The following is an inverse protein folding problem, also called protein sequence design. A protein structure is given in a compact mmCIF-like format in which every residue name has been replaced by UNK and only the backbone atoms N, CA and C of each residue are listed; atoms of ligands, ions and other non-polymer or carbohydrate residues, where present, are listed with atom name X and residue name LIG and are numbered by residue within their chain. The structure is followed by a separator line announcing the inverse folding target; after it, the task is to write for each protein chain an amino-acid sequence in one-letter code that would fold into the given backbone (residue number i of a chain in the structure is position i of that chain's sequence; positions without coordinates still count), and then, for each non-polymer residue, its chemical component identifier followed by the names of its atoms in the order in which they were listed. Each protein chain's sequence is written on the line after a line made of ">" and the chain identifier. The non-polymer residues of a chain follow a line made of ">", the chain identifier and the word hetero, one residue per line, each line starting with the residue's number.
data_IF_542676364525
#
_entry.id   IF_542676364525
#
_cell.length_a   1.000
_cell.length_b   1.000
_cell.length_c   1.000
_cell.angle_alpha   90.00
_cell.angle_beta   90.00
_cell.angle_gamma   90.00
#
_symmetry.space_group_name_H-M   'P 1'
#
loop_
_entity.id
_entity.type
_entity.pdbx_description
1 polymer ?
#
# COMPACT_ATOMS: atom_id res chain seq x y z
N UNK A 1 22.37 69.50 -9.20
CA UNK A 1 23.04 69.18 -8.20
C UNK A 1 21.86 69.24 -6.98
N UNK A 2 21.33 67.78 -5.93
CA UNK A 2 21.58 66.61 -6.39
C UNK A 2 19.87 65.97 -5.80
N UNK A 3 19.40 65.62 -6.28
CA UNK A 3 18.64 64.35 -6.18
C UNK A 3 19.20 63.15 -5.04
N UNK A 4 18.64 63.44 -3.99
CA UNK A 4 18.79 62.63 -2.82
C UNK A 4 17.99 61.06 -3.06
N UNK A 5 18.69 60.18 -4.02
CA UNK A 5 18.27 58.66 -4.79
C UNK A 5 18.03 57.70 -3.40
N UNK A 6 17.57 57.71 -2.28
CA UNK A 6 17.28 56.57 -1.39
C UNK A 6 16.45 55.62 -1.52
N UNK A 7 17.44 54.20 -2.11
CA UNK A 7 16.91 53.12 -2.65
C UNK A 7 16.01 52.52 -1.30
N UNK A 8 15.16 51.55 -1.42
CA UNK A 8 14.24 51.39 -0.68
C UNK A 8 15.08 50.39 0.02
N UNK A 9 15.47 50.16 1.18
CA UNK A 9 16.76 48.73 1.89
C UNK A 9 15.71 47.76 1.65
N UNK A 10 16.47 46.52 0.98
CA UNK A 10 15.63 45.30 0.85
C UNK A 10 15.92 44.51 1.77
N UNK A 11 14.84 43.62 2.57
CA UNK A 11 14.70 43.16 3.67
C UNK A 11 15.28 41.80 3.66
N UNK A 12 16.51 41.61 4.56
CA UNK A 12 17.63 40.97 4.70
C UNK A 12 17.20 39.64 5.00
N UNK A 13 16.22 39.18 5.21
CA UNK A 13 15.26 37.61 5.44
C UNK A 13 15.11 37.00 4.39
N UNK A 14 15.04 37.30 3.45
CA UNK A 14 15.35 36.39 1.89
C UNK A 14 16.30 36.17 0.80
N UNK A 15 17.41 36.33 2.22
CA UNK A 15 18.58 35.46 1.47
C UNK A 15 18.58 33.80 1.91
N UNK A 16 17.41 33.30 1.46
CA UNK A 16 17.30 31.61 1.26
C UNK A 16 18.09 31.43 -0.05
N UNK A 17 19.05 30.56 0.20
CA UNK A 17 19.96 29.54 -0.05
C UNK A 17 19.55 29.39 -2.10
N UNK A 18 20.60 29.96 -2.85
CA UNK A 18 20.56 30.23 -4.34
C UNK A 18 21.24 28.78 -4.34
N UNK A 19 19.95 27.46 -4.08
CA UNK A 19 20.16 26.43 -4.97
C UNK A 19 19.62 26.77 -6.05
N UNK A 20 20.42 26.20 -7.36
CA UNK A 20 20.65 26.58 -8.41
C UNK A 20 19.64 25.92 -9.14
N UNK A 21 18.92 26.32 -9.50
CA UNK A 21 17.08 25.44 -9.82
C UNK A 21 18.19 24.26 -11.14
N UNK A 22 17.67 23.27 -10.66
CA UNK A 22 17.61 22.09 -11.80
C UNK A 22 17.07 22.64 -13.14
N UNK A 23 18.61 22.18 -13.82
CA UNK A 23 18.09 22.46 -15.71
C UNK A 23 17.13 21.89 -16.33
N UNK A 24 15.86 22.29 -16.75
CA UNK A 24 14.57 22.08 -17.02
C UNK A 24 15.23 21.35 -18.21
N UNK A 25 16.22 21.79 -19.04
CA UNK A 25 16.87 20.11 -20.17
C UNK A 25 16.83 18.91 -19.42
N UNK A 26 17.86 18.95 -18.46
CA UNK A 26 18.04 17.67 -17.54
C UNK A 26 16.54 16.64 -17.25
N UNK A 27 15.78 17.35 -16.18
CA UNK A 27 14.53 17.12 -15.94
C UNK A 27 14.03 16.55 -17.22
N UNK A 28 13.67 17.17 -18.33
CA UNK A 28 12.98 16.82 -19.66
C UNK A 28 13.59 15.40 -20.15
N UNK A 29 14.85 15.59 -19.81
CA UNK A 29 15.52 14.25 -20.74
C UNK A 29 15.03 13.09 -19.29
N UNK A 30 15.58 13.18 -18.32
CA UNK A 30 14.75 12.23 -17.34
C UNK A 30 13.69 11.71 -17.61
N UNK A 31 12.53 12.85 -17.77
CA UNK A 31 11.12 12.35 -17.69
C UNK A 31 10.88 11.61 -19.32
N UNK A 32 11.43 12.09 -20.57
CA UNK A 32 11.22 11.15 -21.59
C UNK A 32 12.15 10.06 -21.69
N UNK A 33 12.92 9.67 -20.38
CA UNK A 33 12.90 8.59 -20.51
C UNK A 33 12.75 7.29 -19.22
N UNK A 34 11.38 7.56 -19.42
CA UNK A 34 10.03 7.16 -18.67
C UNK A 34 9.51 6.33 -19.46
N UNK A 35 9.59 5.15 -20.15
CA UNK A 35 8.99 3.97 -20.73
C UNK A 35 7.25 4.07 -20.62
N UNK A 36 6.88 4.41 -19.77
CA UNK A 36 5.13 4.63 -19.66
C UNK A 36 4.80 5.92 -20.09
N UNK A 37 5.59 7.07 -20.78
CA UNK A 37 5.12 8.48 -20.86
C UNK A 37 4.33 8.02 -22.53
N UNK A 38 3.76 8.67 -22.81
CA UNK A 38 2.52 8.45 -24.27
C UNK A 38 2.62 9.71 -24.61
N UNK A 39 3.22 10.53 -25.78
CA UNK A 39 2.98 11.39 -26.43
C UNK A 39 1.43 12.06 -26.03
N UNK A 40 1.27 12.78 -25.83
CA UNK A 40 0.63 13.97 -24.98
C UNK A 40 -0.39 13.82 -23.69
N UNK A 41 0.24 12.78 -23.16
CA UNK A 41 -0.08 13.02 -21.63
C UNK A 41 0.56 14.10 -20.62
N UNK A 42 -0.26 14.91 -19.60
CA UNK A 42 -0.41 15.62 -19.16
C UNK A 42 1.18 15.19 -18.25
N UNK A 43 2.59 16.18 -17.89
CA UNK A 43 3.47 15.80 -17.16
C UNK A 43 2.78 16.02 -15.84
N UNK A 44 2.43 15.26 -15.25
CA UNK A 44 2.27 15.14 -13.19
C UNK A 44 3.52 15.86 -12.92
N UNK A 45 4.06 16.68 -12.16
CA UNK A 45 4.79 16.92 -11.42
C UNK A 45 5.03 15.42 -10.33
N UNK A 46 6.37 15.25 -10.56
CA UNK A 46 6.71 14.06 -8.69
C UNK A 46 6.16 14.95 -7.84
N UNK A 47 4.89 14.60 -6.74
CA UNK A 47 4.90 14.85 -5.89
C UNK A 47 6.30 14.17 -4.85
N UNK A 48 6.98 15.70 -4.10
CA UNK A 48 7.79 15.45 -3.24
C UNK A 48 7.12 14.55 -2.50
N UNK A 49 8.02 13.47 -1.80
CA UNK A 49 7.55 12.69 -1.19
C UNK A 49 7.76 13.45 0.36
N UNK A 50 6.59 13.85 0.86
CA UNK A 50 5.70 13.92 2.29
C UNK A 50 7.12 13.71 3.24
N UNK A 51 7.50 14.33 4.09
CA UNK A 51 8.06 14.15 5.07
C UNK A 51 6.52 14.06 6.22
N UNK A 52 6.47 13.15 6.85
CA UNK A 52 5.67 13.07 8.25
C UNK A 52 5.66 14.17 9.35
N UNK A 53 4.13 14.51 9.84
CA UNK A 53 4.41 15.76 10.41
C UNK A 53 5.62 16.01 11.48
N UNK A 54 5.68 14.94 11.97
CA UNK A 54 6.92 14.15 12.99
C UNK A 54 8.09 14.32 12.39
N UNK A 55 8.95 15.13 11.08
CA UNK A 55 9.78 15.00 10.16
C UNK A 55 10.38 13.44 10.16
N UNK A 56 10.01 12.48 10.22
CA UNK A 56 10.19 11.36 9.66
C UNK A 56 9.57 10.86 8.37
N UNK A 57 10.53 9.59 7.60
CA UNK A 57 10.05 9.53 5.94
C UNK A 57 8.39 9.44 6.17
N UNK A 58 7.65 9.95 5.16
CA UNK A 58 6.22 9.63 5.19
C UNK A 58 6.46 7.77 4.94
N UNK A 59 6.89 7.55 4.32
CA UNK A 59 7.46 6.30 3.31
C UNK A 59 8.25 5.82 2.87
N UNK A 60 8.56 4.37 3.35
CA UNK A 60 9.79 3.54 2.81
C UNK A 60 10.03 3.18 0.93
N UNK A 61 11.23 3.13 0.87
CA UNK A 61 10.75 2.72 -0.54
C UNK A 61 10.61 0.97 -0.84
N UNK A 62 9.47 0.64 -1.79
CA UNK A 62 9.55 -0.57 -1.72
C UNK A 62 10.36 -1.22 -3.21
N UNK A 63 11.38 -2.04 -2.78
CA UNK A 63 12.23 -2.60 -4.22
C UNK A 63 12.04 -3.69 -4.53
N UNK A 64 10.71 -4.43 -3.95
CA UNK A 64 10.21 -5.66 -4.39
C UNK A 64 8.93 -5.78 -4.47
N UNK A 65 8.07 -5.32 -5.85
CA UNK A 65 7.03 -5.49 -5.58
C UNK A 65 6.60 -6.97 -6.12
N UNK A 66 5.29 -7.17 -5.42
CA UNK A 66 4.46 -8.45 -5.01
C UNK A 66 4.07 -9.08 -6.47
N UNK A 67 4.41 -10.38 -6.85
CA UNK A 67 4.04 -10.76 -7.88
C UNK A 67 2.62 -10.95 -8.04
N UNK A 68 1.82 -10.72 -7.18
CA UNK A 68 0.38 -11.01 -7.56
C UNK A 68 -0.26 -9.68 -7.88
N UNK A 69 0.44 -8.49 -8.10
CA UNK A 69 -0.14 -7.39 -7.78
C UNK A 69 -1.23 -7.22 -9.05
N UNK A 70 -0.98 -7.86 -9.98
CA UNK A 70 -1.81 -7.91 -11.07
C UNK A 70 -3.04 -8.64 -11.01
N UNK A 71 -2.78 -9.75 -10.18
CA UNK A 71 -3.90 -11.32 -10.17
C UNK A 71 -4.75 -10.93 -8.66
N UNK A 72 -4.26 -9.90 -7.53
CA UNK A 72 -5.38 -9.61 -6.47
C UNK A 72 -6.60 -9.38 -6.54
N UNK A 73 -6.66 -8.56 -8.00
CA UNK A 73 -8.15 -8.11 -7.88
C UNK A 73 -9.03 -9.46 -8.39
N UNK A 74 -8.18 -10.58 -9.19
CA UNK A 74 -9.34 -11.78 -9.30
C UNK A 74 -9.34 -12.93 -8.67
N UNK A 75 -8.28 -12.79 -7.68
CA UNK A 75 -8.00 -13.63 -6.76
C UNK A 75 -9.11 -13.42 -5.55
N UNK A 76 -9.35 -11.89 -5.01
CA UNK A 76 -10.01 -11.27 -4.09
C UNK A 76 -11.42 -11.47 -4.81
N UNK A 77 -11.70 -11.25 -5.87
CA UNK A 77 -13.37 -11.39 -6.33
C UNK A 77 -13.59 -12.94 -5.68
N UNK A 78 -13.19 -14.18 -6.50
CA UNK A 78 -13.60 -15.50 -6.01
C UNK A 78 -13.60 -15.72 -4.48
N UNK A 79 -12.94 -15.07 -4.00
CA UNK A 79 -12.55 -15.03 -2.28
C UNK A 79 -14.43 -14.41 -1.86
N UNK A 80 -14.34 -13.37 -2.48
CA UNK A 80 -15.28 -12.63 -1.70
C UNK A 80 -16.77 -13.37 -2.65
N UNK A 81 -16.67 -13.68 -3.65
CA UNK A 81 -18.27 -14.69 -3.72
C UNK A 81 -18.45 -15.92 -3.18
N UNK A 82 -17.36 -16.64 -3.08
CA UNK A 82 -17.49 -17.56 -2.38
C UNK A 82 -17.75 -17.23 -0.76
N UNK A 83 -17.11 -16.06 -0.21
CA UNK A 83 -17.28 -16.00 1.24
C UNK A 83 -18.83 -15.45 1.20
N UNK A 84 -19.70 -14.81 0.33
CA UNK A 84 -20.78 -14.19 0.76
C UNK A 84 -22.04 -15.04 0.30
N UNK A 85 -21.81 -16.25 -0.46
CA UNK A 85 -22.46 -17.19 -0.61
C UNK A 85 -22.85 -18.14 0.55
N UNK A 86 -21.38 -18.42 1.28
CA UNK A 86 -21.21 -19.43 2.15
C UNK A 86 -22.13 -18.58 3.47
N UNK A 87 -21.82 -17.16 3.99
CA UNK A 87 -22.00 -16.83 4.58
C UNK A 87 -23.87 -16.30 4.48
N UNK A 88 -24.28 -16.16 3.01
CA UNK A 88 -25.42 -16.06 3.38
C UNK A 88 -26.72 -17.14 3.35
N UNK A 89 -25.95 -18.28 2.93
CA UNK A 89 -26.61 -19.84 2.90
C UNK A 89 -26.42 -19.92 4.22
N UNK A 90 -25.57 -19.74 5.65
CA UNK A 90 -25.68 -19.86 6.64
C UNK A 90 -26.35 -19.26 7.12
N UNK A 91 -26.95 -17.79 6.89
CA UNK A 91 -28.00 -16.62 7.91
C UNK A 91 -29.30 -16.95 7.15
N UNK A 92 -29.58 -18.25 6.16
CA UNK A 92 -31.00 -18.26 5.49
C UNK A 92 -31.57 -20.13 6.07
N UNK A 93 -30.51 -20.73 6.77
CA UNK A 93 -30.70 -21.47 8.04
C UNK A 93 -30.15 -23.10 6.92
N UNK A 94 -29.17 -22.37 6.22
CA UNK A 94 -28.02 -23.83 5.48
C UNK A 94 -27.81 -24.06 6.91
N UNK A 95 -27.01 -25.99 6.29
CA UNK A 95 -26.02 -26.23 7.69
C UNK A 95 -24.76 -26.52 7.46
N UNK A 96 -23.73 -26.17 8.24
CA UNK A 96 -22.21 -26.82 7.57
C UNK A 96 -21.82 -27.97 6.90
N UNK A 97 -22.54 -28.78 7.07
CA UNK A 97 -22.67 -30.01 6.38
C UNK A 97 -23.11 -29.91 4.86
N UNK A 98 -23.90 -28.82 4.66
CA UNK A 98 -24.57 -28.29 2.92
C UNK A 98 -23.40 -28.15 1.76
N UNK A 99 -23.39 -28.61 0.55
CA UNK A 99 -22.85 -28.58 -0.11
C UNK A 99 -22.74 -26.95 -0.49
N UNK A 100 -23.97 -26.13 -0.46
CA UNK A 100 -23.94 -25.12 -0.89
C UNK A 100 -23.13 -24.17 0.47
N UNK A 101 -22.64 -24.44 1.45
CA UNK A 101 -21.87 -23.79 2.64
C UNK A 101 -20.17 -24.34 2.15
N UNK A 102 -20.33 -25.73 2.03
CA UNK A 102 -18.46 -26.26 1.84
C UNK A 102 -17.99 -26.26 0.42
N UNK A 103 -18.69 -26.14 -0.73
CA UNK A 103 -17.59 -25.76 -1.72
C UNK A 103 -17.13 -24.41 -1.74
N UNK A 104 -18.10 -23.31 -1.38
CA UNK A 104 -17.88 -21.81 -1.30
C UNK A 104 -16.60 -22.20 -0.30
N UNK A 105 -16.52 -22.31 0.88
CA UNK A 105 -15.68 -22.69 2.22
C UNK A 105 -14.59 -22.94 1.61
N UNK A 106 -14.06 -24.20 0.63
CA UNK A 106 -12.87 -24.81 0.49
C UNK A 106 -12.45 -24.00 -0.88
N UNK A 107 -13.19 -23.81 -1.34
CA UNK A 107 -12.61 -22.76 -3.17
C UNK A 107 -12.57 -21.52 -2.81
N UNK A 108 -13.25 -20.84 -1.77
CA UNK A 108 -13.02 -19.34 -1.56
C UNK A 108 -11.74 -19.05 -1.06
N UNK A 109 -11.39 -20.02 0.13
CA UNK A 109 -10.42 -19.75 1.25
C UNK A 109 -8.88 -20.05 0.45
N UNK A 110 -8.53 -20.98 -0.47
CA UNK A 110 -7.75 -21.11 -1.13
C UNK A 110 -7.08 -19.63 -1.49
N UNK A 111 -8.03 -18.93 -2.23
CA UNK A 111 -7.00 -17.47 -2.91
C UNK A 111 -6.97 -16.47 -1.89
N UNK A 112 -8.31 -16.38 -0.85
CA UNK A 112 -8.05 -15.48 0.23
C UNK A 112 -6.26 -16.07 0.78
N UNK A 113 -6.36 -17.62 1.39
CA UNK A 113 -4.78 -17.66 1.44
C UNK A 113 -3.95 -17.24 1.06
N UNK A 114 -3.93 -16.84 -0.36
CA UNK A 114 -2.51 -16.64 -0.71
C UNK A 114 -2.78 -15.25 -0.87
N UNK A 115 -3.62 -14.52 -0.83
CA UNK A 115 -4.04 -13.04 -1.04
C UNK A 115 -3.20 -12.29 0.64
N UNK A 116 -3.80 -13.04 1.78
CA UNK A 116 -3.32 -12.66 2.83
C UNK A 116 -1.81 -12.71 3.23
N UNK A 117 -1.02 -14.37 2.67
CA UNK A 117 0.14 -14.66 2.47
C UNK A 117 1.29 -13.52 2.16
N UNK A 118 0.38 -12.84 1.41
CA UNK A 118 0.92 -11.92 0.31
C UNK A 118 1.38 -10.42 1.13
N UNK A 119 -0.10 -10.28 1.83
CA UNK A 119 -0.39 -8.95 2.36
C UNK A 119 0.55 -8.66 3.24
N UNK A 120 0.59 -10.31 4.66
CA UNK A 120 1.13 -10.48 5.42
C UNK A 120 3.05 -10.27 5.30
N UNK A 121 3.32 -10.62 4.17
CA UNK A 121 4.88 -10.58 4.24
C UNK A 121 5.20 -9.37 3.74
N UNK A 122 4.20 -8.58 2.98
CA UNK A 122 4.37 -7.45 2.63
C UNK A 122 4.80 -6.33 3.90
N UNK A 123 4.28 -6.84 4.91
CA UNK A 123 3.64 -5.88 6.18
C UNK A 123 5.38 -6.27 6.60
N UNK A 124 5.28 -7.84 7.04
CA UNK A 124 6.46 -7.72 8.11
C UNK A 124 7.48 -7.39 7.20
N UNK A 125 7.60 -7.15 6.15
CA UNK A 125 8.98 -6.54 5.47
C UNK A 125 8.71 -4.91 5.79
N UNK A 126 7.73 -4.74 6.04
CA UNK A 126 8.08 -3.23 6.19
C UNK A 126 8.53 -2.80 7.55
N UNK A 127 7.71 -3.48 8.61
CA UNK A 127 8.19 -3.82 9.91
C UNK A 127 10.03 -3.89 10.37
N UNK A 128 10.04 -4.48 9.63
CA UNK A 128 11.74 -4.97 9.69
C UNK A 128 12.54 -3.43 9.01
N UNK A 129 11.66 -3.20 7.94
CA UNK A 129 12.37 -1.77 7.37
C UNK A 129 12.06 -0.49 8.58
N UNK A 130 10.81 -0.24 9.11
CA UNK A 130 10.55 0.54 10.17
C UNK A 130 11.14 0.58 11.85
N UNK A 131 11.83 -0.51 12.08
CA UNK A 131 12.53 -1.17 13.01
C UNK A 131 13.63 0.07 13.76
N UNK A 132 14.52 -0.20 12.90
CA UNK A 132 15.03 1.17 12.94
C UNK A 132 15.33 2.68 13.20
N UNK A 133 14.08 3.06 12.70
CA UNK A 133 13.65 4.36 12.33
C UNK A 133 12.76 4.72 13.92
N UNK A 134 11.91 3.59 13.68
CA UNK A 134 10.80 3.87 15.10
C UNK A 134 9.59 3.22 15.25
N UNK A 135 9.62 2.60 16.80
CA UNK A 135 9.61 1.33 16.90
C UNK A 135 7.90 1.29 17.34
N UNK A 136 7.86 2.79 17.37
CA UNK A 136 5.70 2.73 17.73
C UNK A 136 5.27 2.10 16.36
N UNK A 137 5.76 2.74 15.43
CA UNK A 137 5.40 2.69 13.94
C UNK A 137 5.76 1.06 13.34
N UNK A 138 6.87 0.35 13.70
CA UNK A 138 6.97 -0.87 13.63
C UNK A 138 6.50 -1.84 14.34
N UNK A 139 5.70 -1.48 15.69
CA UNK A 139 4.91 -2.16 16.90
C UNK A 139 3.90 -2.58 15.96
N UNK A 140 3.15 -1.27 15.79
CA UNK A 140 1.64 -1.01 15.14
C UNK A 140 1.64 -1.88 13.75
N UNK A 141 2.73 -2.12 12.80
CA UNK A 141 2.46 -2.86 11.39
C UNK A 141 2.63 -4.48 12.26
N UNK A 142 3.47 -4.79 13.21
CA UNK A 142 3.60 -6.01 13.77
C UNK A 142 2.19 -6.53 14.35
N UNK A 143 1.32 -5.42 14.63
CA UNK A 143 0.08 -6.09 15.10
C UNK A 143 -0.62 -5.99 13.63
N UNK A 144 -0.83 -5.35 13.12
CA UNK A 144 -1.20 -5.81 11.73
C UNK A 144 -0.72 -7.40 11.11
N UNK A 145 0.28 -7.63 11.23
CA UNK A 145 0.95 -8.80 10.74
C UNK A 145 0.13 -9.61 11.60
N UNK A 146 -0.10 -9.57 13.21
CA UNK A 146 -0.25 -10.78 14.11
C UNK A 146 -2.55 -10.80 13.81
N UNK A 147 -2.86 -9.52 13.47
CA UNK A 147 -4.13 -9.55 13.06
C UNK A 147 -4.48 -10.65 11.85
N UNK A 148 -3.80 -10.64 10.81
CA UNK A 148 -3.92 -11.32 9.78
C UNK A 148 -3.64 -12.69 9.86
N UNK A 149 -2.65 -12.89 10.76
CA UNK A 149 -2.14 -14.76 10.88
C UNK A 149 -3.36 -15.23 12.15
N UNK A 150 -3.98 -14.21 12.85
CA UNK A 150 -5.32 -14.73 13.89
C UNK A 150 -6.29 -14.69 12.80
N UNK A 151 -6.22 -14.33 11.49
CA UNK A 151 -7.90 -14.14 11.26
C UNK A 151 -7.40 -15.88 9.98
N UNK A 152 -6.01 -16.04 9.56
CA UNK A 152 -5.70 -16.88 8.58
C UNK A 152 -6.29 -18.13 9.16
N UNK A 153 -5.68 -18.15 10.79
CA UNK A 153 -6.05 -18.96 11.59
C UNK A 153 -7.07 -19.42 11.81
N UNK A 154 -8.41 -18.27 11.75
CA UNK A 154 -9.92 -18.87 11.75
C UNK A 154 -10.46 -19.09 10.39
N UNK A 155 -10.11 -18.67 9.56
CA UNK A 155 -10.51 -18.79 8.20
C UNK A 155 -9.79 -20.86 8.33
N UNK A 156 -8.63 -21.12 8.70
CA UNK A 156 -7.85 -22.29 8.37
C UNK A 156 -8.86 -23.15 9.27
N UNK A 157 -9.12 -22.93 10.56
CA UNK A 157 -10.06 -23.37 11.50
C UNK A 157 -12.03 -23.89 11.18
N UNK A 158 -11.88 -22.52 10.36
CA UNK A 158 -13.26 -22.79 9.27
C UNK A 158 -13.03 -24.12 8.11
N UNK A 159 -12.40 -23.97 7.45
CA UNK A 159 -11.78 -25.09 6.83
C UNK A 159 -12.08 -26.83 6.77
N UNK A 160 -11.14 -26.71 8.30
CA UNK A 160 -11.29 -28.18 9.27
C UNK A 160 -12.66 -28.82 9.17
N UNK A 161 -13.05 -27.53 10.20
CA UNK A 161 -14.72 -27.71 10.28
C UNK A 161 -15.70 -28.07 8.88
N UNK A 162 -15.46 -27.24 8.08
CA UNK A 162 -16.13 -27.80 6.59
C UNK A 162 -15.65 -29.11 6.02
N UNK A 163 -14.30 -29.49 6.59
CA UNK A 163 -13.92 -30.96 6.05
C UNK A 163 -14.20 -31.99 6.58
N UNK A 164 -14.51 -31.68 8.02
CA UNK A 164 -14.92 -32.57 9.41
C UNK A 164 -16.35 -32.83 9.22
N UNK A 165 -17.26 -32.11 9.06
CA UNK A 165 -18.70 -31.90 8.70
C UNK A 165 -19.26 -32.36 7.87
#
# INVERSE_FOLDING_TARGET
>A
MSEDQRAPKGDPALAGHDEEAPDAGELLREVLLDERYEPGMRLLDRQEVPLADDGLPAFVPEHAPTPLRSSYIYLSVVALICGTTAISALELGARWSDLIVKVPVIVGSIPLFIAMGEAALRIARSVRAWWPISRGRALFRATWVATIGALALIVLAAVIAAIGA
#
